data_IF_682507110578
#
_entry.id   IF_682507110578
#
_cell.length_a   1.000
_cell.length_b   1.000
_cell.length_c   1.000
_cell.angle_alpha   90.00
_cell.angle_beta   90.00
_cell.angle_gamma   90.00
#
_symmetry.space_group_name_H-M   'P 1'
#
loop_
_entity.id
_entity.type
_entity.pdbx_description
1 polymer ?
#
# COMPACT_ATOMS: atom_id res chain seq x y z
N UNK A 1 -11.74 3.07 12.92
CA UNK A 1 -10.60 4.22 13.33
C UNK A 1 -9.85 4.50 12.18
N UNK A 2 -11.01 5.94 11.76
CA UNK A 2 -10.37 6.54 9.94
C UNK A 2 -8.99 6.97 9.71
N UNK A 3 -8.55 6.00 8.80
CA UNK A 3 -6.60 6.26 8.00
C UNK A 3 -6.38 7.30 8.21
N UNK A 4 -5.29 7.76 8.68
CA UNK A 4 -4.91 9.27 8.87
C UNK A 4 -3.30 9.49 8.57
N UNK A 5 -3.66 10.74 7.88
CA UNK A 5 -2.02 11.18 8.05
C UNK A 5 -1.06 11.35 9.18
N UNK A 6 -0.14 10.92 9.40
CA UNK A 6 0.74 10.76 10.26
C UNK A 6 1.89 11.74 10.38
N UNK A 7 2.27 12.07 9.44
CA UNK A 7 2.95 12.90 9.11
C UNK A 7 3.68 12.97 7.41
N UNK A 8 4.80 13.93 7.17
CA UNK A 8 5.55 14.00 5.50
C UNK A 8 6.98 13.63 5.97
N UNK A 9 7.57 12.85 5.28
CA UNK A 9 9.01 12.35 5.63
C UNK A 9 9.35 13.10 4.02
N UNK A 10 10.38 13.81 4.16
CA UNK A 10 11.65 14.26 2.97
C UNK A 10 12.51 13.40 2.93
N UNK A 11 12.62 13.05 1.49
CA UNK A 11 13.32 11.75 1.56
C UNK A 11 14.75 12.50 1.09
N UNK A 12 15.84 11.96 0.67
CA UNK A 12 16.84 11.77 0.17
C UNK A 12 17.00 11.28 -1.73
N UNK A 13 16.57 12.28 -2.41
CA UNK A 13 16.15 11.47 -3.77
C UNK A 13 16.98 10.44 -4.20
N UNK A 14 18.25 11.13 -3.91
CA UNK A 14 19.63 10.44 -4.73
C UNK A 14 19.29 8.84 -4.03
N UNK A 15 19.65 8.72 -2.71
CA UNK A 15 20.14 7.60 -2.15
C UNK A 15 18.45 6.63 -2.13
N UNK A 16 17.22 7.46 -2.07
CA UNK A 16 15.78 5.98 -2.47
C UNK A 16 15.94 5.87 -3.83
N UNK A 17 16.31 6.70 -4.66
CA UNK A 17 16.07 6.59 -5.94
C UNK A 17 17.45 5.17 -6.58
N UNK A 18 18.70 5.01 -5.64
CA UNK A 18 19.21 4.06 -5.71
C UNK A 18 18.91 2.45 -5.27
N UNK A 19 17.89 2.76 -4.16
CA UNK A 19 17.67 1.37 -3.36
C UNK A 19 16.23 1.21 -4.03
N UNK A 20 15.67 2.07 -4.51
CA UNK A 20 14.26 1.35 -5.72
C UNK A 20 15.16 0.86 -7.01
N UNK A 21 15.92 1.15 -7.85
CA UNK A 21 16.75 1.11 -8.39
C UNK A 21 17.46 -1.00 -8.28
N UNK A 22 17.52 -0.59 -7.04
CA UNK A 22 18.18 -1.92 -6.35
C UNK A 22 16.86 -2.55 -6.24
N UNK A 23 15.77 -2.77 -5.55
CA UNK A 23 14.64 -3.47 -5.60
C UNK A 23 14.16 -3.54 -7.21
N UNK A 24 14.18 -3.28 -8.19
CA UNK A 24 14.19 -3.79 -9.44
C UNK A 24 15.13 -5.08 -9.95
N UNK A 25 15.77 -5.41 -9.19
CA UNK A 25 16.46 -6.52 -9.56
C UNK A 25 16.25 -7.63 -9.38
N UNK A 26 15.94 -7.59 -8.21
CA UNK A 26 15.14 -8.81 -7.54
C UNK A 26 13.88 -8.79 -8.09
N UNK A 27 13.84 -10.38 -7.90
CA UNK A 27 12.34 -10.99 -8.42
C UNK A 27 11.15 -10.78 -6.87
N UNK A 28 9.80 -10.05 -7.46
CA UNK A 28 8.78 -10.08 -6.65
C UNK A 28 8.57 -11.34 -5.40
N UNK A 29 8.43 -10.79 -4.06
CA UNK A 29 8.24 -12.48 -3.09
C UNK A 29 6.82 -13.01 -3.83
N UNK A 30 6.56 -14.27 -3.68
CA UNK A 30 5.60 -15.34 -4.30
C UNK A 30 4.26 -14.06 -3.44
N UNK A 31 3.07 -14.61 -4.98
CA UNK A 31 2.02 -13.67 -4.27
C UNK A 31 1.25 -14.73 -3.50
N UNK A 32 0.66 -13.70 -2.81
CA UNK A 32 -0.39 -14.56 -1.97
C UNK A 32 -1.30 -13.57 -1.81
N UNK A 33 -2.78 -13.83 -1.57
CA UNK A 33 -3.81 -13.00 -1.30
C UNK A 33 -4.23 -11.89 -2.97
N UNK A 34 -3.51 -13.22 -4.00
CA UNK A 34 -4.10 -12.96 -5.75
C UNK A 34 -5.32 -12.76 -5.82
N UNK A 35 -6.27 -13.51 -5.28
CA UNK A 35 -7.81 -13.53 -5.12
C UNK A 35 -8.09 -12.17 -4.98
N UNK A 36 -7.67 -11.03 -3.95
CA UNK A 36 -7.95 -9.74 -3.73
C UNK A 36 -7.67 -8.79 -4.60
N UNK A 37 -7.54 -9.22 -5.66
CA UNK A 37 -6.50 -8.14 -7.00
C UNK A 37 -6.46 -8.49 -8.59
N UNK A 38 -6.62 -7.18 -9.20
CA UNK A 38 -6.78 -7.62 -10.57
C UNK A 38 -5.86 -6.23 -10.82
N UNK A 39 -4.47 -6.87 -11.73
CA UNK A 39 -3.27 -5.94 -12.23
C UNK A 39 -2.05 -6.12 -11.52
N UNK A 40 -1.15 -5.54 -12.00
CA UNK A 40 0.16 -6.13 -11.78
C UNK A 40 0.46 -5.75 -10.11
N UNK A 41 0.38 -6.53 -9.21
CA UNK A 41 1.59 -6.36 -7.85
C UNK A 41 2.81 -6.87 -7.79
N UNK A 42 3.90 -6.01 -7.14
CA UNK A 42 5.24 -7.04 -7.04
C UNK A 42 5.42 -6.03 -5.43
N UNK A 43 5.69 -7.52 -4.83
CA UNK A 43 5.71 -7.00 -3.46
C UNK A 43 7.32 -7.55 -2.60
N UNK A 44 8.12 -6.85 -2.20
CA UNK A 44 9.22 -6.91 -1.28
C UNK A 44 9.36 -6.60 -0.03
N UNK A 45 9.94 -7.97 0.70
CA UNK A 45 9.41 -8.06 1.91
C UNK A 45 11.25 -7.36 2.38
N UNK A 46 11.18 -6.52 3.24
CA UNK A 46 12.35 -6.10 3.95
C UNK A 46 12.72 -6.20 4.97
N UNK A 47 11.94 -6.10 6.18
CA UNK A 47 11.84 -7.47 7.44
C UNK A 47 10.38 -8.26 7.57
N UNK A 48 10.87 -8.99 8.39
CA UNK A 48 9.58 -10.02 8.72
C UNK A 48 10.38 -11.10 9.89
N UNK A 49 9.55 -11.62 10.74
CA UNK A 49 10.00 -12.85 11.97
C UNK A 49 10.99 -13.55 11.67
N UNK A 50 11.03 -14.28 10.05
CA UNK A 50 11.63 -15.24 9.64
C UNK A 50 13.21 -14.44 9.52
N UNK A 51 13.38 -13.27 8.79
CA UNK A 51 14.55 -12.86 7.83
C UNK A 51 14.96 -12.84 6.58
N UNK A 52 13.12 -13.97 6.25
CA UNK A 52 13.27 -14.55 4.89
C UNK A 52 12.66 -13.89 3.74
N UNK A 53 13.10 -13.21 2.74
CA UNK A 53 12.60 -12.51 1.51
C UNK A 53 11.26 -13.29 0.97
N UNK A 54 10.77 -14.03 1.13
CA UNK A 54 9.87 -14.94 0.67
C UNK A 54 8.38 -15.44 1.47
N UNK A 55 8.90 -14.98 2.82
CA UNK A 55 8.09 -15.04 3.98
C UNK A 55 6.89 -13.73 3.50
N UNK A 56 5.82 -14.31 3.79
CA UNK A 56 4.96 -13.27 3.10
C UNK A 56 3.83 -13.15 3.64
N UNK A 57 3.73 -13.98 4.77
CA UNK A 57 2.66 -13.90 5.76
C UNK A 57 2.88 -12.90 6.80
N UNK A 58 2.09 -12.55 7.22
CA UNK A 58 1.97 -11.55 8.43
C UNK A 58 1.78 -12.72 9.49
N UNK A 59 2.30 -12.49 10.73
CA UNK A 59 1.98 -13.30 11.91
C UNK A 59 2.03 -12.83 13.08
N UNK A 60 0.59 -13.45 13.83
CA UNK A 60 0.06 -12.92 14.84
C UNK A 60 0.45 -12.86 16.25
N UNK A 61 1.90 -13.16 15.88
CA UNK A 61 2.68 -13.51 17.38
C UNK A 61 3.49 -12.16 17.60
N UNK A 62 4.41 -12.04 18.98
CA UNK A 62 4.87 -11.15 18.98
C UNK A 62 6.30 -10.99 18.82
N UNK A 63 7.00 -11.76 17.71
CA UNK A 63 8.17 -11.69 17.08
C UNK A 63 8.73 -10.26 16.68
N UNK A 64 9.71 -9.64 17.24
CA UNK A 64 10.24 -8.34 16.71
C UNK A 64 10.66 -9.05 14.83
N UNK A 65 10.39 -8.02 14.10
CA UNK A 65 10.58 -8.21 13.05
C UNK A 65 12.02 -8.01 12.40
N UNK A 66 12.98 -9.00 12.06
CA UNK A 66 14.45 -8.92 11.50
C UNK A 66 14.23 -8.99 10.02
N UNK A 67 15.39 -7.93 9.75
CA UNK A 67 16.05 -7.83 8.45
C UNK A 67 16.13 -8.69 7.02
N UNK A 68 15.67 -8.75 6.31
CA UNK A 68 15.42 -10.03 5.08
C UNK A 68 16.99 -9.65 4.90
N UNK A 69 17.85 -10.50 3.36
CA UNK A 69 18.81 -10.30 2.68
C UNK A 69 18.49 -9.22 1.52
N UNK A 70 17.23 -9.22 1.14
CA UNK A 70 17.09 -7.58 0.30
C UNK A 70 16.75 -6.46 1.45
N UNK A 71 16.60 -6.48 2.82
CA UNK A 71 16.41 -5.20 3.32
C UNK A 71 17.30 -5.00 3.95
N UNK A 72 18.57 -5.74 4.25
CA UNK A 72 20.22 -4.92 4.06
C UNK A 72 20.64 -4.54 3.81
N UNK A 73 20.50 -4.84 1.95
CA UNK A 73 20.96 -4.43 0.98
C UNK A 73 20.29 -2.86 0.57
N UNK A 74 18.71 -2.58 0.82
CA UNK A 74 18.22 -1.59 0.67
C UNK A 74 18.49 -0.56 1.91
N UNK A 75 19.97 0.11 1.71
CA UNK A 75 20.48 1.09 3.09
C UNK A 75 19.72 2.75 3.26
N UNK A 76 18.85 2.79 2.68
CA UNK A 76 18.89 4.04 2.77
C UNK A 76 17.11 4.11 2.93
N UNK A 77 16.76 2.67 3.06
CA UNK A 77 15.24 2.44 3.57
C UNK A 77 15.18 1.50 4.80
N UNK A 78 16.09 0.65 4.89
CA UNK A 78 16.36 0.21 6.41
C UNK A 78 16.77 1.48 7.28
N UNK A 79 17.28 2.43 6.82
CA UNK A 79 17.92 3.48 7.99
C UNK A 79 16.80 4.54 8.30
N UNK A 80 15.83 4.98 6.88
CA UNK A 80 14.23 5.33 6.99
C UNK A 80 13.50 4.83 7.89
N UNK A 81 13.46 3.15 7.94
CA UNK A 81 13.13 2.47 8.98
C UNK A 81 13.24 2.58 10.40
N UNK A 82 14.77 2.75 10.73
CA UNK A 82 14.94 2.91 11.84
C UNK A 82 14.60 3.77 12.67
N UNK A 83 14.85 5.60 11.96
CA UNK A 83 13.99 6.54 11.93
C UNK A 83 13.16 7.41 12.16
N UNK A 84 12.06 6.43 11.54
CA UNK A 84 10.58 6.57 11.94
C UNK A 84 10.18 5.62 12.87
N UNK A 85 10.52 4.72 12.89
CA UNK A 85 9.54 3.34 13.74
C UNK A 85 10.68 3.09 14.86
N UNK A 86 10.18 2.94 16.04
CA UNK A 86 10.55 1.81 17.21
C UNK A 86 11.04 0.44 16.56
N UNK A 87 12.07 0.25 15.92
CA UNK A 87 12.52 -1.63 15.97
C UNK A 87 11.91 -2.23 16.39
N UNK A 88 11.29 -2.42 18.08
CA UNK A 88 10.96 -3.63 18.91
C UNK A 88 9.15 -3.61 18.80
N UNK A 89 8.82 -2.45 17.74
CA UNK A 89 7.67 -2.34 17.08
C UNK A 89 7.23 -2.85 16.31
N UNK A 90 8.04 -2.91 15.35
CA UNK A 90 8.03 -3.60 14.05
C UNK A 90 7.66 -4.95 13.72
N UNK A 91 6.65 -5.35 13.32
CA UNK A 91 6.31 -6.81 13.12
C UNK A 91 6.51 -7.33 11.57
N UNK A 92 6.80 -6.27 10.48
CA UNK A 92 6.50 -6.98 9.15
C UNK A 92 6.49 -5.43 8.76
N UNK A 93 7.80 -5.27 7.26
CA UNK A 93 8.17 -4.42 6.68
C UNK A 93 8.03 -5.16 5.19
N UNK A 94 7.26 -4.70 4.19
CA UNK A 94 7.23 -4.67 2.87
C UNK A 94 7.39 -3.22 1.79
N UNK A 95 8.35 -3.34 0.63
CA UNK A 95 7.77 -2.51 -0.33
C UNK A 95 6.40 -3.38 -1.37
N UNK A 96 5.26 -2.44 -1.29
CA UNK A 96 4.43 -3.03 -2.64
C UNK A 96 4.35 -2.00 -3.50
N UNK A 97 4.25 -2.51 -4.75
CA UNK A 97 4.49 -1.52 -5.65
C UNK A 97 3.00 -2.33 -6.91
N UNK A 98 2.63 -1.51 -7.21
CA UNK A 98 1.11 -1.50 -8.19
C UNK A 98 1.50 -0.64 -8.98
N UNK A 99 1.18 -1.65 -10.24
CA UNK A 99 1.01 -0.82 -12.04
C UNK A 99 -0.19 -1.44 -12.47
N UNK A 100 -0.87 -0.45 -13.62
CA UNK A 100 -2.17 -0.85 -13.54
C UNK A 100 -3.36 -1.90 -13.24
N UNK A 101 -2.87 -1.57 -11.80
CA UNK A 101 -3.75 -2.68 -10.68
C UNK A 101 -4.73 -1.96 -9.37
N UNK A 102 -5.90 -2.78 -9.51
CA UNK A 102 -6.55 -2.46 -8.12
C UNK A 102 -6.65 -3.47 -7.04
N UNK A 103 -6.89 -3.55 -6.26
CA UNK A 103 -6.94 -4.03 -4.73
C UNK A 103 -8.45 -4.06 -4.68
N UNK A 104 -9.56 -5.55 -4.43
CA UNK A 104 -10.51 -5.34 -4.53
C UNK A 104 -10.98 -4.47 -3.26
N UNK A 105 -12.65 -3.86 -2.95
CA UNK A 105 -12.26 -3.02 -1.52
C UNK A 105 -12.43 -4.54 -0.48
N UNK A 106 -11.41 -4.30 0.52
CA UNK A 106 -11.60 -5.60 1.61
C UNK A 106 -11.23 -4.93 2.75
N UNK A 107 -11.05 -5.55 3.97
CA UNK A 107 -10.55 -5.83 5.48
C UNK A 107 -9.88 -6.59 5.90
N UNK A 108 -8.73 -5.74 6.31
CA UNK A 108 -7.50 -6.45 6.83
C UNK A 108 -7.67 -7.53 7.60
N UNK A 109 -6.59 -8.75 8.05
CA UNK A 109 -6.78 -9.10 9.36
C UNK A 109 -7.91 -9.72 10.02
N UNK A 110 -8.68 -10.33 9.45
CA UNK A 110 -10.00 -10.72 9.92
C UNK A 110 -9.42 -11.98 10.36
N UNK A 111 -8.28 -12.16 9.77
CA UNK A 111 -8.14 -14.02 10.00
C UNK A 111 -7.59 -13.87 11.85
N UNK A 112 -6.74 -12.76 11.96
CA UNK A 112 -6.71 -12.55 13.46
C UNK A 112 -7.35 -12.19 15.03
N UNK A 113 -8.73 -12.11 14.41
CA UNK A 113 -9.84 -11.17 15.47
C UNK A 113 -9.32 -10.60 15.93
N UNK A 114 -9.42 -10.90 17.82
CA UNK A 114 -8.74 -9.81 18.38
C UNK A 114 -7.02 -9.43 18.42
N UNK A 115 -6.63 -10.06 18.21
CA UNK A 115 -5.06 -10.17 18.12
C UNK A 115 -4.45 -9.27 16.80
N UNK A 116 -5.36 -9.32 15.91
CA UNK A 116 -5.53 -8.10 14.85
C UNK A 116 -5.43 -6.68 15.30
N UNK A 117 -6.31 -6.77 15.99
CA UNK A 117 -6.43 -5.23 16.58
C UNK A 117 -5.44 -4.60 16.82
N UNK A 118 -4.16 -5.14 17.80
CA UNK A 118 -2.78 -4.82 18.09
C UNK A 118 -1.99 -3.84 16.93
N UNK A 119 -2.61 -4.30 15.69
CA UNK A 119 -1.11 -3.98 14.39
C UNK A 119 -1.99 -2.60 13.90
N UNK A 120 -1.21 -1.62 13.53
CA UNK A 120 -1.39 -0.47 12.75
C UNK A 120 -0.11 -0.91 11.84
N UNK A 121 -1.15 -0.52 10.30
CA UNK A 121 -0.77 -0.44 9.06
C UNK A 121 -0.67 1.08 8.85
N UNK A 122 0.99 1.35 8.49
CA UNK A 122 1.55 2.16 8.07
C UNK A 122 1.95 2.36 6.31
N UNK A 123 1.57 2.94 5.54
CA UNK A 123 2.23 3.54 4.25
C UNK A 123 3.14 4.84 4.34
N UNK A 124 3.86 4.40 4.06
CA UNK A 124 4.94 5.72 3.73
C UNK A 124 5.18 5.55 2.02
N UNK A 125 4.34 6.65 1.87
CA UNK A 125 4.59 6.63 -0.39
C UNK A 125 6.15 6.92 -0.38
N UNK A 126 6.51 6.13 -1.43
CA UNK A 126 8.19 6.43 -1.68
C UNK A 126 7.84 7.16 -3.23
N UNK A 127 6.77 6.10 -3.95
CA UNK A 127 6.45 6.91 -5.23
C UNK A 127 5.14 6.89 -5.76
N UNK A 128 4.46 7.69 -6.40
CA UNK A 128 3.07 7.84 -6.41
C UNK A 128 2.97 8.73 -8.05
N UNK A 129 1.70 8.93 -8.50
CA UNK A 129 1.29 9.25 -9.48
C UNK A 129 -0.30 10.26 -9.92
N UNK A 130 -0.39 10.59 -10.24
CA UNK A 130 -1.77 11.64 -10.08
C UNK A 130 -2.60 10.60 -10.12
N UNK A 131 -3.03 9.27 -10.67
CA UNK A 131 -3.95 8.00 -10.85
C UNK A 131 -4.24 7.42 -9.83
N UNK A 132 -3.41 7.20 -8.94
CA UNK A 132 -2.99 6.53 -8.00
C UNK A 132 -3.61 6.97 -6.55
N UNK A 133 -4.82 6.15 -6.15
CA UNK A 133 -6.04 6.75 -5.50
C UNK A 133 -6.11 5.39 -4.13
N UNK A 134 -6.32 5.54 -3.03
CA UNK A 134 -7.34 5.28 -1.85
C UNK A 134 -8.68 5.17 -2.02
N UNK A 135 -9.22 4.10 -1.51
CA UNK A 135 -10.14 4.73 -0.53
C UNK A 135 -10.22 3.75 1.15
N UNK A 136 -11.16 4.35 1.26
CA UNK A 136 -11.36 3.93 2.60
C UNK A 136 -13.17 4.27 3.21
N UNK A 137 -13.96 3.50 3.14
CA UNK A 137 -15.58 3.83 3.43
C UNK A 137 -15.82 4.45 2.57
N UNK A 138 -16.40 5.25 2.52
CA UNK A 138 -17.24 6.23 1.63
C UNK A 138 -16.41 7.18 0.76
N UNK A 139 -14.59 7.39 1.30
CA UNK A 139 -13.86 8.74 0.97
C UNK A 139 -12.65 7.64 0.04
N UNK A 140 -12.46 8.80 -0.80
CA UNK A 140 -10.96 8.30 -1.76
C UNK A 140 -10.04 9.28 -1.65
N UNK A 141 -8.73 9.01 -1.27
CA UNK A 141 -8.04 10.07 -1.36
C UNK A 141 -6.50 9.85 -2.38
N UNK A 142 -5.60 11.07 -2.15
CA UNK A 142 -4.70 10.61 -3.03
C UNK A 142 -3.37 10.73 -1.91
N UNK A 143 -2.32 9.62 -1.72
CA UNK A 143 -1.27 10.34 -1.13
C UNK A 143 -0.22 10.58 -1.82
N UNK A 144 0.40 11.38 -1.63
CA UNK A 144 1.42 12.13 -2.18
C UNK A 144 2.90 11.28 -1.90
N UNK A 145 3.97 11.50 -2.55
CA UNK A 145 5.23 11.19 -2.22
C UNK A 145 6.26 11.72 -0.96
N UNK A 146 6.30 11.11 -0.06
CA UNK A 146 6.30 11.32 1.71
C UNK A 146 5.45 11.02 2.42
N UNK A 147 4.22 10.93 1.95
CA UNK A 147 2.97 10.85 3.16
C UNK A 147 3.44 9.50 4.01
N UNK A 148 3.18 9.45 5.36
CA UNK A 148 3.01 8.48 6.20
C UNK A 148 1.68 8.84 6.61
N UNK A 149 0.86 7.61 6.30
CA UNK A 149 -0.80 7.51 6.34
C UNK A 149 -1.06 6.36 7.21
N UNK A 150 -1.65 6.32 8.43
CA UNK A 150 -2.07 5.18 9.09
C UNK A 150 -3.30 4.55 8.34
N UNK A 151 -3.12 3.14 8.39
CA UNK A 151 -4.78 2.95 7.41
C UNK A 151 -5.58 2.15 8.43
N UNK A 152 -6.88 2.44 8.63
CA UNK A 152 -7.80 1.44 9.11
C UNK A 152 -7.74 0.32 8.65
N UNK A 153 -7.84 -0.66 9.55
CA UNK A 153 -7.65 -1.91 8.44
C UNK A 153 -9.35 -3.01 9.15
N UNK A 154 -9.86 -2.21 10.00
CA UNK A 154 -11.42 -2.20 10.47
C UNK A 154 -12.23 -1.54 9.45
N UNK A 155 -12.43 -0.50 8.75
CA UNK A 155 -13.14 -0.59 7.57
C UNK A 155 -12.58 -0.72 5.99
N UNK A 156 -13.64 -0.73 5.07
CA UNK A 156 -13.15 -1.34 3.72
C UNK A 156 -12.31 -0.40 3.17
N UNK A 157 -11.33 -0.93 2.97
CA UNK A 157 -10.41 -0.22 1.93
C UNK A 157 -9.90 -0.41 0.54
N UNK A 158 -9.26 0.37 -0.49
CA UNK A 158 -9.06 -0.44 -1.64
C UNK A 158 -7.61 0.61 -1.88
N UNK A 159 -7.15 0.08 -2.91
CA UNK A 159 -5.50 0.95 -3.36
C UNK A 159 -5.92 0.72 -5.23
N UNK A 160 -5.69 1.50 -5.86
CA UNK A 160 -6.15 1.80 -7.40
C UNK A 160 -4.77 2.48 -7.77
N UNK A 161 -4.33 2.05 -8.51
CA UNK A 161 -3.15 2.38 -9.55
C UNK A 161 -3.72 2.69 -11.15
N UNK A 162 -4.25 3.69 -11.60
CA UNK A 162 -5.10 3.38 -12.88
C UNK A 162 -3.68 4.14 -14.06
N UNK A 163 -3.27 3.24 -15.49
CA UNK A 163 -2.74 3.98 -16.57
C UNK A 163 -3.39 4.71 -17.04
N UNK A 164 -3.69 5.82 -17.43
CA UNK A 164 -4.51 6.95 -18.23
C UNK A 164 -4.60 6.10 -19.74
N UNK A 165 -5.45 5.99 -20.13
CA UNK A 165 -6.08 5.68 -21.72
C UNK A 165 -4.88 6.56 -22.46
N UNK A 166 -3.73 5.80 -23.18
CA UNK A 166 -2.62 6.38 -23.82
C UNK A 166 -2.90 7.22 -24.62
N UNK A 167 -3.29 9.04 -24.86
CA UNK A 167 -3.06 9.37 -25.99
C UNK A 167 -1.64 9.04 -26.71
N UNK A 168 -1.99 8.46 -27.82
CA UNK A 168 -0.80 7.96 -28.83
C UNK A 168 0.22 9.73 -28.54
N UNK A 169 1.07 9.70 -28.15
CA UNK A 169 1.97 10.57 -28.30
C UNK A 169 3.16 10.08 -27.69
N UNK A 170 4.57 9.56 -28.82
CA UNK A 170 5.81 9.40 -29.22
C UNK A 170 6.39 8.97 -28.18
N UNK A 171 6.06 7.46 -27.48
CA UNK A 171 6.70 6.10 -28.03
C UNK A 171 7.40 5.99 -26.60
N UNK A 172 7.42 7.31 -25.32
CA UNK A 172 7.55 6.66 -24.03
C UNK A 172 6.53 6.24 -23.30
N UNK A 173 6.59 5.17 -22.94
CA UNK A 173 6.18 4.40 -21.80
C UNK A 173 6.47 5.06 -20.55
N UNK A 174 6.49 5.75 -20.18
CA UNK A 174 6.27 6.49 -18.20
C UNK A 174 5.37 5.55 -17.56
N UNK A 175 6.12 4.95 -17.20
CA UNK A 175 5.48 3.61 -16.57
C UNK A 175 4.71 4.38 -15.13
N UNK A 176 3.98 4.25 -15.27
CA UNK A 176 2.88 5.16 -14.24
C UNK A 176 2.59 3.68 -12.69
N UNK A 177 3.47 4.01 -12.13
CA UNK A 177 3.91 2.64 -10.97
C UNK A 177 3.62 3.72 -9.55
N UNK A 178 3.07 2.81 -8.88
CA UNK A 178 3.18 3.34 -7.36
C UNK A 178 3.67 2.28 -6.59
N UNK A 179 4.72 3.27 -5.66
CA UNK A 179 5.33 2.26 -4.49
C UNK A 179 4.97 3.16 -3.39
N UNK A 180 4.87 1.72 -2.41
CA UNK A 180 4.79 2.46 -0.77
C UNK A 180 5.45 1.58 -0.01
N UNK A 181 5.91 1.81 0.78
CA UNK A 181 6.19 1.21 2.30
C UNK A 181 5.40 1.15 3.05
N UNK A 182 4.75 -0.23 3.16
CA UNK A 182 3.74 -1.04 4.14
C UNK A 182 4.23 -1.46 5.21
N UNK A 183 4.55 -0.83 6.72
CA UNK A 183 4.95 -0.75 7.61
C UNK A 183 3.88 -1.76 8.95
N UNK A 184 3.68 -2.86 8.90
CA UNK A 184 3.21 -3.36 10.44
C UNK A 184 3.72 -3.19 11.34
N UNK A 185 3.21 -2.53 12.69
CA UNK A 185 3.72 -2.22 13.83
C UNK A 185 2.88 -2.06 14.59
N UNK A 186 3.16 -2.24 15.94
CA UNK A 186 2.53 -2.12 17.52
C UNK A 186 2.30 -0.57 17.77
N UNK A 187 1.56 -0.18 18.81
CA UNK A 187 1.53 0.92 19.44
C UNK A 187 1.37 2.54 18.91
N UNK A 188 1.34 2.12 17.79
CA UNK A 188 1.65 3.53 16.68
C UNK A 188 0.04 4.43 17.06
N UNK A 189 0.38 5.75 17.56
CA UNK A 189 -1.12 6.48 17.49
C UNK A 189 -1.80 7.20 16.24
N UNK A 190 -2.67 7.35 16.13
CA UNK A 190 -2.88 8.25 14.82
C UNK A 190 -2.85 9.90 15.32
N UNK A 191 -3.01 10.27 14.42
CA UNK A 191 -3.40 12.06 14.48
C UNK A 191 -4.61 11.91 12.97
N UNK A 192 -5.32 13.49 13.00
CA UNK A 192 -6.52 13.41 12.26
C UNK A 192 -5.69 13.70 10.92
N UNK A 193 -6.77 13.21 9.62
CA UNK A 193 -6.28 12.99 8.50
C UNK A 193 -7.10 14.22 7.57
N UNK A 194 -6.60 14.49 6.39
CA UNK A 194 -6.97 15.41 5.33
C UNK A 194 -7.93 14.62 4.50
N UNK A 195 -8.83 14.72 4.29
CA UNK A 195 -9.70 14.24 3.26
C UNK A 195 -9.90 14.62 1.68
N UNK A 196 -10.22 14.41 0.94
CA UNK A 196 -10.80 14.68 -0.56
C UNK A 196 -12.44 14.53 -0.89
N UNK A 197 -12.80 15.46 -0.72
CA UNK A 197 -14.52 15.72 -1.44
C UNK A 197 -14.77 14.99 -3.13
N UNK A 198 -15.45 14.15 -2.78
CA UNK A 198 -15.97 13.67 -4.20
C UNK A 198 -17.63 13.95 -4.27
N UNK A 199 -17.88 14.27 -5.53
CA UNK A 199 -19.40 14.42 -6.02
C UNK A 199 -20.04 13.28 -5.44
N UNK A 200 -21.22 13.81 -5.34
CA UNK A 200 -22.31 12.55 -4.96
C UNK A 200 -22.60 11.73 -6.38
N UNK A 201 -22.93 10.42 -5.53
CA UNK A 201 -23.17 9.34 -6.89
C UNK A 201 -25.13 9.68 -7.04
N UNK A 202 -25.42 9.52 -8.50
CA UNK A 202 -26.58 10.05 -8.84
C UNK A 202 -27.04 8.36 -9.15
N UNK A 203 -28.54 8.44 -8.88
CA UNK A 203 -29.19 7.04 -9.02
C UNK A 203 -29.07 6.65 -10.65
N UNK A 204 -29.12 7.73 -11.66
CA UNK A 204 -28.71 7.36 -13.06
C UNK A 204 -27.29 6.41 -13.30
N UNK A 205 -26.65 7.04 -12.47
CA UNK A 205 -25.44 6.29 -12.12
C UNK A 205 -25.46 4.82 -11.98
N UNK A 206 -26.05 4.73 -10.97
CA UNK A 206 -26.32 3.14 -10.38
C UNK A 206 -27.13 2.25 -11.54
N UNK A 207 -28.17 2.95 -12.04
CA UNK A 207 -28.99 1.93 -13.39
C UNK A 207 -28.28 1.39 -14.43
N UNK A 208 -27.18 2.74 -14.89
CA UNK A 208 -25.90 2.27 -15.96
C UNK A 208 -25.26 0.65 -15.77
N UNK A 209 -24.96 0.57 -14.49
CA UNK A 209 -24.10 -0.01 -13.51
C UNK A 209 -24.68 -1.31 -13.33
N UNK A 210 -25.82 -1.55 -13.10
CA UNK A 210 -26.80 -2.34 -12.29
C UNK A 210 -27.03 -3.45 -13.37
N UNK A 211 -27.27 -3.18 -14.76
CA UNK A 211 -27.92 -3.30 -16.22
C UNK A 211 -28.77 -3.98 -15.70
N UNK A 212 -30.59 -3.72 -15.50
CA UNK A 212 -31.43 -4.63 -15.72
C UNK A 212 -31.74 -5.34 -16.84
N UNK A 213 -31.61 -6.83 -17.11
CA UNK A 213 -31.79 -7.65 -17.91
C UNK A 213 -33.27 -7.24 -18.56
N UNK A 214 -33.06 -6.70 -20.13
CA UNK A 214 -34.11 -6.66 -20.83
C UNK A 214 -35.00 -7.22 -20.93
N UNK A 215 -36.41 -7.09 -20.68
CA UNK A 215 -37.48 -8.11 -20.45
C UNK A 215 -37.33 -8.03 -21.49
N UNK A 216 -37.41 -9.34 -22.50
CA UNK A 216 -37.90 -9.81 -24.30
C UNK A 216 -39.66 -9.52 -23.87
N UNK A 217 -39.58 -8.93 -24.37
CA UNK A 217 -41.19 -9.10 -24.53
C UNK A 217 -41.20 -9.75 -25.85
#
# INVERSE_FOLDING_TARGET
MISALLGKVAFDEQRLAKDLALLEQHPPAPEVYSEFRVGTFHTYNLRNPCSEVNDTRLNAGNKDAGSTSLGVQLTYLDELLNVLFEPSAIRMVRVMKIHAGMLFPNRDMVEFGEAGRKFTRVHVMLKTNPTALHSESSDVFRMEAGDRVSACKWDTCCDQSRSQPAIYDDGRFEQQVRSSLIVYATGVRPSTPTMISRSELTYEEIDEKTGEPTKCT
#
